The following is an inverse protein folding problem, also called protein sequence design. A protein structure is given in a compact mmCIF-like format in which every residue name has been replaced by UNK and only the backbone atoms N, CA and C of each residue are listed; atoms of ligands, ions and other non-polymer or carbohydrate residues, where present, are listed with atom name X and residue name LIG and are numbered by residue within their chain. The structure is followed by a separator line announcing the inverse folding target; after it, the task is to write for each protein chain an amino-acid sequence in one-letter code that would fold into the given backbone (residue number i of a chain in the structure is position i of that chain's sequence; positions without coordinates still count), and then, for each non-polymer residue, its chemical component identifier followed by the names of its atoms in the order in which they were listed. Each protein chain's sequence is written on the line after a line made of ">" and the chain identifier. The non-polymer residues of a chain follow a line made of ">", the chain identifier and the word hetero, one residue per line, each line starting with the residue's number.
data_IF_715545938452
#
_entry.id   IF_715545938452
#
_cell.length_a   1.000
_cell.length_b   1.000
_cell.length_c   1.000
_cell.angle_alpha   90.00
_cell.angle_beta   90.00
_cell.angle_gamma   90.00
#
_symmetry.space_group_name_H-M   'P 1'
#
loop_
_entity.id
_entity.type
_entity.pdbx_description
1 polymer ?
#
# COMPACT_ATOMS: atom_id res chain seq x y z
N UNK A 1 5.83 -14.81 -15.50
CA UNK A 1 6.74 -16.42 -16.56
C UNK A 1 6.97 -16.95 -15.06
N UNK A 2 6.58 -17.80 -15.10
CA UNK A 2 7.31 -19.25 -14.71
C UNK A 2 8.74 -19.30 -15.40
N UNK A 3 9.51 -19.56 -13.97
CA UNK A 3 10.95 -20.13 -14.75
C UNK A 3 10.38 -21.52 -14.33
N UNK A 4 11.56 -22.27 -15.52
CA UNK A 4 11.49 -23.50 -15.87
C UNK A 4 11.97 -24.17 -14.33
N UNK A 5 11.55 -25.45 -14.48
CA UNK A 5 11.52 -25.88 -13.19
C UNK A 5 11.20 -25.48 -11.63
N UNK A 6 10.41 -24.66 -11.64
CA UNK A 6 9.34 -24.19 -10.60
C UNK A 6 8.26 -25.13 -10.28
N UNK A 7 7.83 -25.69 -9.04
CA UNK A 7 6.58 -26.31 -8.75
C UNK A 7 5.15 -25.26 -8.42
N UNK A 8 5.91 -24.15 -7.89
CA UNK A 8 4.62 -23.06 -8.08
C UNK A 8 5.04 -21.65 -8.72
N UNK A 9 3.73 -21.15 -9.25
CA UNK A 9 3.67 -19.69 -9.78
C UNK A 9 3.23 -18.48 -9.00
N UNK A 10 3.44 -18.07 -8.04
CA UNK A 10 3.41 -16.70 -7.32
C UNK A 10 2.95 -15.23 -7.89
N UNK A 11 1.95 -14.59 -8.31
CA UNK A 11 1.74 -12.91 -9.09
C UNK A 11 1.49 -12.37 -7.48
N UNK A 12 2.69 -11.48 -7.81
CA UNK A 12 2.09 -10.13 -6.87
C UNK A 12 2.25 -8.78 -7.47
N UNK A 13 1.35 -8.12 -8.17
CA UNK A 13 0.63 -6.95 -8.68
C UNK A 13 -0.13 -6.25 -7.28
N UNK A 14 -0.06 -4.88 -6.76
CA UNK A 14 -0.90 -4.40 -5.96
C UNK A 14 -2.11 -3.96 -6.68
N UNK A 15 -1.68 -3.70 -7.84
CA UNK A 15 -3.52 -3.18 -8.47
C UNK A 15 -4.35 -4.74 -9.19
N UNK A 16 -3.46 -5.81 -8.91
CA UNK A 16 -4.72 -6.72 -9.19
C UNK A 16 -6.25 -6.90 -8.03
N UNK A 17 -6.02 -6.24 -7.20
CA UNK A 17 -6.71 -5.66 -6.22
C UNK A 17 -7.92 -5.46 -6.88
N UNK A 18 -7.88 -4.60 -7.89
CA UNK A 18 -9.21 -3.96 -9.16
C UNK A 18 -9.62 -5.03 -10.10
N UNK A 19 -9.24 -6.29 -10.27
CA UNK A 19 -10.05 -7.14 -10.86
C UNK A 19 -9.57 -8.56 -10.34
N UNK A 20 -9.80 -8.59 -8.69
CA UNK A 20 -9.24 -9.66 -8.01
C UNK A 20 -10.59 -10.82 -7.88
N UNK A 21 -11.89 -10.00 -7.97
CA UNK A 21 -13.14 -10.59 -8.51
C UNK A 21 -12.80 -11.73 -9.50
N UNK A 22 -12.33 -10.96 -10.83
CA UNK A 22 -12.46 -11.78 -11.88
C UNK A 22 -10.98 -13.09 -11.96
N UNK A 23 -9.79 -12.38 -11.28
CA UNK A 23 -8.79 -13.49 -11.08
C UNK A 23 -9.49 -14.46 -10.36
N UNK A 24 -9.94 -14.15 -9.06
CA UNK A 24 -10.53 -15.29 -7.91
C UNK A 24 -11.56 -16.48 -9.09
N UNK A 25 -12.34 -15.80 -10.05
CA UNK A 25 -13.48 -16.53 -10.28
C UNK A 25 -12.94 -17.15 -11.63
N UNK A 26 -11.42 -16.93 -12.13
CA UNK A 26 -11.04 -17.66 -13.00
C UNK A 26 -9.84 -18.51 -13.12
N UNK A 27 -9.20 -18.93 -11.97
CA UNK A 27 -8.66 -19.55 -10.86
C UNK A 27 -9.33 -20.38 -10.22
N UNK A 28 -10.37 -20.12 -9.73
CA UNK A 28 -11.24 -20.55 -9.10
C UNK A 28 -10.63 -21.71 -7.96
N UNK A 29 -10.91 -22.50 -6.96
CA UNK A 29 -10.11 -23.33 -5.91
C UNK A 29 -8.46 -23.89 -6.88
N UNK A 30 -8.10 -23.65 -7.76
CA UNK A 30 -7.05 -24.27 -8.62
C UNK A 30 -5.66 -23.23 -8.31
N UNK A 31 -5.89 -21.86 -7.24
CA UNK A 31 -4.98 -21.23 -6.84
C UNK A 31 -5.49 -20.79 -5.61
N UNK A 32 -4.67 -20.64 -4.61
CA UNK A 32 -4.52 -20.28 -3.00
C UNK A 32 -4.51 -18.29 -3.46
N UNK A 33 -5.25 -17.26 -2.33
CA UNK A 33 -5.20 -16.48 -2.30
C UNK A 33 -4.74 -15.31 -1.27
N UNK A 34 -4.00 -14.79 -1.26
CA UNK A 34 -3.53 -14.06 -0.17
C UNK A 34 -3.84 -12.80 -0.13
N UNK A 35 -4.35 -11.87 0.92
CA UNK A 35 -4.31 -10.48 1.17
C UNK A 35 -3.78 -9.78 2.12
N UNK A 36 -2.69 -9.34 2.05
CA UNK A 36 -1.68 -8.67 2.99
C UNK A 36 -2.31 -7.22 3.41
N UNK A 37 -2.78 -6.90 4.28
CA UNK A 37 -3.34 -5.86 4.85
C UNK A 37 -2.86 -5.00 5.92
N UNK A 38 -2.31 -3.93 5.80
CA UNK A 38 -1.42 -2.74 6.79
C UNK A 38 -2.45 -1.98 7.25
N UNK A 39 -1.80 -1.00 8.56
CA UNK A 39 -2.31 0.22 8.89
C UNK A 39 -2.25 1.17 8.03
N UNK A 40 -3.49 1.92 7.24
CA UNK A 40 -3.64 2.71 6.25
C UNK A 40 -2.91 3.94 6.31
N UNK A 41 -2.50 4.54 7.65
CA UNK A 41 -1.96 5.90 8.11
C UNK A 41 0.09 5.55 7.96
N UNK A 42 -0.09 4.07 7.99
CA UNK A 42 1.56 3.23 7.60
C UNK A 42 1.18 3.30 6.23
N UNK A 43 0.52 2.81 5.49
CA UNK A 43 0.53 3.32 4.32
C UNK A 43 0.49 4.23 3.14
N UNK A 44 -0.27 5.47 3.68
CA UNK A 44 0.28 7.21 3.72
C UNK A 44 1.70 7.50 3.69
N UNK A 45 2.03 6.65 4.96
CA UNK A 45 3.51 7.39 5.29
C UNK A 45 4.55 6.74 4.43
N UNK A 46 4.16 5.77 4.09
CA UNK A 46 4.74 4.76 2.84
C UNK A 46 5.23 5.40 2.04
N UNK A 47 4.15 5.82 1.37
CA UNK A 47 3.92 6.62 0.04
C UNK A 47 4.50 8.11 -0.15
N UNK A 48 4.70 9.23 0.70
CA UNK A 48 5.21 10.22 1.08
C UNK A 48 6.25 9.58 1.20
N UNK A 49 7.07 8.74 1.89
CA UNK A 49 8.74 8.84 2.23
C UNK A 49 9.24 7.99 0.78
N UNK A 50 8.55 7.28 0.32
CA UNK A 50 9.19 6.67 -1.21
C UNK A 50 9.11 7.35 -2.12
N UNK A 51 8.05 7.80 -2.62
CA UNK A 51 7.53 8.53 -3.86
C UNK A 51 7.09 10.33 -3.44
N UNK A 52 7.47 10.64 -2.33
CA UNK A 52 7.30 12.32 -2.25
C UNK A 52 8.32 12.73 -1.98
N UNK A 53 9.20 11.56 -1.10
CA UNK A 53 11.05 11.60 -1.22
C UNK A 53 10.59 12.70 0.22
N UNK A 54 9.77 12.36 1.01
CA UNK A 54 9.30 12.52 3.01
C UNK A 54 8.19 13.90 2.45
N UNK A 55 7.77 14.23 1.56
CA UNK A 55 6.57 15.44 1.10
C UNK A 55 5.43 15.05 0.93
N UNK A 56 4.32 15.46 1.20
CA UNK A 56 3.06 15.62 1.50
C UNK A 56 2.90 15.38 -0.60
N UNK A 57 2.21 13.65 -0.83
CA UNK A 57 1.92 13.20 -2.22
C UNK A 57 0.12 12.77 -2.21
N UNK A 58 -0.20 12.34 -1.17
CA UNK A 58 -1.02 11.28 -1.23
C UNK A 58 -2.39 11.95 -2.46
N UNK A 59 -2.47 13.30 -2.77
CA UNK A 59 -3.72 13.27 -3.59
C UNK A 59 -3.19 12.80 -5.25
N UNK A 60 -2.53 12.14 -5.25
CA UNK A 60 -1.56 11.34 -6.39
C UNK A 60 -2.17 9.83 -5.98
N UNK A 61 -2.85 9.36 -4.80
CA UNK A 61 -3.07 8.32 -4.81
C UNK A 61 -4.31 8.10 -4.42
N UNK A 62 -4.95 8.47 -4.10
CA UNK A 62 -6.00 8.96 -2.85
C UNK A 62 -7.65 7.81 -4.11
N UNK A 63 -7.54 8.15 -5.21
CA UNK A 63 -7.85 6.85 -5.74
C UNK A 63 -7.61 5.25 -5.60
N UNK A 64 -5.89 5.08 -5.61
CA UNK A 64 -5.88 3.77 -5.40
C UNK A 64 -5.81 3.55 -3.74
N UNK A 65 -6.16 4.63 -3.02
CA UNK A 65 -6.42 4.25 -1.40
C UNK A 65 -8.03 4.16 -0.90
N UNK A 66 -8.51 4.70 -1.71
CA UNK A 66 -10.07 4.68 -0.86
C UNK A 66 -10.60 3.62 -2.02
N UNK A 67 -9.98 3.59 -3.23
CA UNK A 67 -11.24 2.29 -3.85
C UNK A 67 -9.98 1.48 -4.04
N UNK A 68 -9.21 1.01 -3.16
CA UNK A 68 -7.64 -0.54 -2.74
C UNK A 68 -8.75 -0.62 -1.97
N UNK A 69 -8.77 0.19 -0.82
CA UNK A 69 -9.46 -0.22 0.40
C UNK A 69 -10.88 -1.21 0.58
N UNK A 70 -11.69 -0.59 -0.43
CA UNK A 70 -13.15 -1.11 -0.98
C UNK A 70 -13.04 -2.75 -1.42
N UNK A 71 -12.06 -2.62 -2.55
CA UNK A 71 -11.76 -3.79 -2.97
C UNK A 71 -10.82 -4.96 -2.02
N UNK A 72 -10.27 -4.29 -1.46
CA UNK A 72 -9.56 -5.33 -0.35
C UNK A 72 -10.51 -6.15 0.86
N UNK A 73 -11.81 -4.72 1.60
CA UNK A 73 -12.27 -5.37 2.20
C UNK A 73 -13.34 -6.57 1.68
N UNK A 74 -13.90 -6.49 -0.04
CA UNK A 74 -14.55 -7.28 -0.71
C UNK A 74 -13.57 -8.47 -0.65
N UNK A 75 -12.29 -8.50 -1.16
CA UNK A 75 -12.04 -9.50 -1.05
C UNK A 75 -11.62 -10.60 0.24
N UNK A 76 -11.05 -10.14 0.93
CA UNK A 76 -11.03 -10.32 2.35
C UNK A 76 -12.43 -11.06 3.14
N UNK A 77 -13.82 -10.37 2.62
CA UNK A 77 -14.62 -11.01 2.93
C UNK A 77 -15.11 -12.29 2.04
N UNK A 78 -13.94 -13.01 1.63
CA UNK A 78 -14.23 -14.36 1.12
C UNK A 78 -13.42 -15.52 1.55
N UNK A 79 -14.01 -16.31 1.98
CA UNK A 79 -13.67 -17.43 2.62
C UNK A 79 -12.25 -18.37 1.92
N UNK A 80 -12.31 -18.00 0.74
CA UNK A 80 -11.10 -18.93 -0.05
C UNK A 80 -9.87 -18.13 0.57
N UNK A 81 -9.79 -16.66 0.69
CA UNK A 81 -8.79 -15.79 0.80
C UNK A 81 -8.46 -15.58 2.51
N UNK A 82 -7.00 -16.29 2.27
CA UNK A 82 -6.44 -16.03 3.78
C UNK A 82 -5.91 -14.20 4.03
N UNK A 83 -6.45 -13.37 4.98
CA UNK A 83 -5.61 -12.09 5.06
C UNK A 83 -4.91 -12.36 6.34
N UNK A 84 -3.81 -11.69 5.57
CA UNK A 84 -2.76 -11.40 6.96
C UNK A 84 -2.55 -9.77 7.08
N UNK A 85 -2.39 -9.44 8.55
CA UNK A 85 -1.41 -8.20 9.01
C UNK A 85 -0.52 -8.07 8.81
N UNK A 86 0.33 -6.89 8.11
CA UNK A 86 1.69 -6.60 8.40
C UNK A 86 2.25 -7.24 9.06
N UNK A 87 1.57 -5.58 10.51
CA UNK A 87 1.98 -6.03 11.92
C UNK A 87 2.00 -7.14 12.56
N UNK A 88 1.39 -8.39 12.43
CA UNK A 88 1.62 -9.60 12.66
C UNK A 88 2.81 -9.97 12.20
N UNK A 89 2.67 -10.12 10.80
CA UNK A 89 3.92 -10.75 9.90
C UNK A 89 5.16 -10.46 10.72
N UNK A 90 5.41 -8.98 11.50
CA UNK A 90 6.70 -8.58 11.72
C UNK A 90 6.39 -9.23 13.69
N UNK A 91 5.55 -9.38 14.18
CA UNK A 91 5.37 -9.50 16.12
C UNK A 91 5.64 -10.56 16.09
N UNK A 92 4.66 -11.51 15.10
CA UNK A 92 4.49 -13.31 15.43
C UNK A 92 4.88 -14.00 13.82
N UNK A 93 6.56 -13.24 13.18
CA UNK A 93 6.38 -14.23 12.25
C UNK A 93 6.46 -15.60 12.32
N UNK A 94 6.92 -16.28 13.49
CA UNK A 94 6.81 -18.00 13.49
C UNK A 94 5.30 -18.11 13.29
N UNK A 95 4.28 -17.48 13.86
CA UNK A 95 3.33 -18.03 14.23
C UNK A 95 2.69 -17.64 12.62
N UNK A 96 2.59 -16.76 11.80
CA UNK A 96 2.23 -15.96 10.84
C UNK A 96 3.00 -17.13 9.53
N UNK A 97 4.04 -16.95 10.02
CA UNK A 97 4.90 -18.47 8.59
C UNK A 97 3.71 -19.95 8.91
N UNK A 98 3.87 -20.44 9.66
CA UNK A 98 3.11 -21.47 9.79
C UNK A 98 1.54 -21.44 9.44
N UNK A 99 1.22 -20.35 9.67
CA UNK A 99 -0.61 -20.18 9.66
C UNK A 99 -0.30 -20.21 7.81
N UNK A 100 0.14 -19.27 7.23
CA UNK A 100 0.29 -19.05 5.55
C UNK A 100 1.17 -20.73 5.18
N UNK A 101 1.74 -21.25 5.32
CA UNK A 101 2.58 -22.76 5.13
C UNK A 101 1.38 -23.57 5.44
N UNK A 102 0.49 -23.99 6.03
CA UNK A 102 -0.63 -24.50 6.36
C UNK A 102 -1.79 -24.36 5.30
N UNK A 103 -1.93 -22.81 4.53
CA UNK A 103 -2.82 -22.46 4.05
C UNK A 103 -2.66 -22.50 2.30
N UNK A 104 -1.36 -22.30 2.53
CA UNK A 104 -0.93 -22.64 0.86
C UNK A 104 -0.42 -24.70 0.51
N UNK A 105 -0.17 -25.27 1.61
CA UNK A 105 -0.01 -26.82 2.21
C UNK A 105 1.90 -26.67 1.50
N UNK A 106 2.11 -25.62 1.68
CA UNK A 106 4.09 -25.97 1.80
C UNK A 106 4.50 -25.54 2.72
N UNK A 107 5.85 -26.34 2.67
CA UNK A 107 6.91 -25.74 4.39
C UNK A 107 7.21 -24.76 4.08
N UNK A 108 7.08 -23.57 4.12
CA UNK A 108 7.83 -22.06 4.59
C UNK A 108 9.03 -22.19 5.49
N UNK A 109 9.32 -22.96 6.28
CA UNK A 109 10.08 -23.31 7.58
C UNK A 109 11.80 -22.90 7.14
N UNK A 110 11.69 -23.47 5.58
CA UNK A 110 13.24 -23.36 5.18
C UNK A 110 13.37 -21.69 4.81
N UNK A 111 12.61 -21.23 4.67
CA UNK A 111 12.67 -19.73 4.05
C UNK A 111 13.55 -18.52 5.29
N UNK A 112 13.27 -18.96 6.27
CA UNK A 112 13.61 -18.42 7.48
C UNK A 112 14.88 -17.83 7.52
N UNK A 113 15.84 -18.63 6.70
CA UNK A 113 17.17 -18.30 7.14
C UNK A 113 18.01 -17.90 5.32
N UNK A 114 17.02 -18.13 4.79
CA UNK A 114 17.25 -17.85 3.29
C UNK A 114 17.59 -16.44 3.17
N UNK A 115 18.71 -16.49 2.67
CA UNK A 115 19.05 -14.53 2.10
C UNK A 115 18.30 -14.53 0.99
N UNK A 116 16.97 -13.44 1.15
CA UNK A 116 16.11 -13.19 -0.22
C UNK A 116 17.39 -12.98 -1.32
N UNK A 117 17.54 -13.61 -2.11
CA UNK A 117 17.82 -13.09 -3.27
C UNK A 117 17.46 -11.78 -4.22
N UNK A 118 17.67 -11.00 -4.84
CA UNK A 118 17.30 -9.70 -5.46
C UNK A 118 17.03 -10.38 -7.14
N UNK A 119 15.02 -10.08 -6.94
CA UNK A 119 14.58 -10.69 -8.11
C UNK A 119 14.88 -8.91 -9.40
N UNK A 120 16.02 -9.74 -10.16
CA UNK A 120 15.89 -8.73 -11.39
C UNK A 120 14.70 -8.31 -12.09
N UNK A 121 13.95 -7.13 -11.88
CA UNK A 121 12.54 -6.66 -12.97
C UNK A 121 12.91 -5.25 -13.26
N UNK A 122 12.18 -4.89 -14.37
CA UNK A 122 12.22 -3.55 -14.84
C UNK A 122 10.70 -2.68 -14.03
N UNK A 123 10.25 -3.78 -13.45
CA UNK A 123 9.10 -3.10 -12.56
C UNK A 123 8.78 -3.28 -10.87
N UNK A 124 8.96 -2.56 -9.92
CA UNK A 124 9.33 -3.31 -9.03
C UNK A 124 8.93 -1.73 -7.78
N UNK A 125 9.45 -1.72 -6.63
CA UNK A 125 10.10 -1.17 -5.38
C UNK A 125 11.20 -0.45 -5.95
N UNK A 126 11.69 0.30 -5.84
CA UNK A 126 13.05 1.00 -5.91
C UNK A 126 13.97 0.82 -4.60
N UNK A 127 13.19 0.53 -3.26
CA UNK A 127 13.90 0.78 -2.83
C UNK A 127 13.46 -0.24 -1.89
N UNK A 128 12.52 -1.00 -1.68
CA UNK A 128 12.66 -2.09 -0.43
C UNK A 128 13.22 -3.89 -1.28
N UNK A 129 13.86 -3.49 -2.62
CA UNK A 129 14.37 -5.09 -2.48
C UNK A 129 15.61 -5.26 -2.72
N UNK A 130 16.52 -4.17 -2.65
CA UNK A 130 17.88 -3.80 -2.42
C UNK A 130 18.06 -3.49 -0.73
N UNK A 131 17.42 -3.05 0.08
CA UNK A 131 17.73 -2.32 1.24
C UNK A 131 17.40 -3.51 2.23
N UNK A 132 16.87 -4.76 2.14
CA UNK A 132 16.49 -5.36 2.91
C UNK A 132 16.55 -6.92 2.72
N UNK A 133 17.86 -7.59 3.69
CA UNK A 133 18.18 -9.06 3.36
C UNK A 133 17.24 -10.01 4.75
N UNK A 134 16.57 -9.15 5.38
CA UNK A 134 15.87 -10.32 6.96
C UNK A 134 14.23 -9.41 6.90
N UNK A 135 13.55 -10.04 7.76
CA UNK A 135 12.46 -9.41 8.32
C UNK A 135 13.10 -8.63 9.79
N UNK A 136 12.59 -6.98 9.75
CA UNK A 136 12.80 -6.36 10.63
C UNK A 136 12.01 -6.30 11.62
N UNK A 137 11.55 -5.78 12.88
CA UNK A 137 10.34 -6.21 13.73
C UNK A 137 10.46 -4.28 13.95
N UNK A 138 11.97 -3.63 13.55
CA UNK A 138 11.31 -1.96 13.64
C UNK A 138 10.77 -1.50 12.96
N UNK A 139 10.46 -1.88 12.04
CA UNK A 139 9.43 -1.33 10.73
C UNK A 139 7.59 -1.31 10.65
N UNK A 140 7.60 -1.68 12.25
CA UNK A 140 5.84 -1.23 12.63
C UNK A 140 5.82 0.16 12.66
N UNK A 141 6.76 0.56 13.13
CA UNK A 141 6.84 2.05 14.03
C UNK A 141 8.00 2.84 12.93
N UNK A 142 8.24 2.43 12.44
CA UNK A 142 9.49 3.66 11.58
C UNK A 142 8.38 4.65 10.78
N UNK A 143 7.52 4.48 10.03
CA UNK A 143 6.55 4.82 9.21
C UNK A 143 6.41 6.18 10.16
N UNK A 144 6.28 6.20 11.50
CA UNK A 144 5.66 7.30 12.40
C UNK A 144 6.60 8.47 12.03
N UNK A 145 7.82 8.18 11.74
CA UNK A 145 8.83 9.45 11.55
C UNK A 145 8.89 10.42 10.72
N UNK A 146 7.92 9.89 9.70
CA UNK A 146 7.32 10.57 8.16
C UNK A 146 6.52 11.58 8.38
N UNK A 147 5.71 11.43 9.90
CA UNK A 147 5.29 12.49 10.48
C UNK A 147 6.05 13.70 10.95
N UNK A 148 6.31 14.73 10.65
CA UNK A 148 7.10 15.64 11.27
C UNK A 148 6.96 16.85 11.43
N UNK A 149 5.62 17.05 10.53
CA UNK A 149 4.42 18.42 9.86
C UNK A 149 2.84 18.07 10.51
N UNK A 150 2.62 19.43 11.59
CA UNK A 150 0.85 19.95 11.57
C UNK A 150 0.25 19.48 10.06
N UNK A 151 0.46 19.83 9.41
CA UNK A 151 -0.02 19.38 8.23
C UNK A 151 -0.28 18.03 8.00
N UNK A 152 0.59 17.25 7.44
CA UNK A 152 0.72 15.95 7.96
C UNK A 152 0.04 15.25 8.55
N UNK A 153 -0.12 16.03 10.03
CA UNK A 153 -0.92 14.96 11.08
C UNK A 153 -2.34 15.40 10.38
N UNK A 154 -3.10 16.64 10.02
CA UNK A 154 -4.42 16.90 9.52
C UNK A 154 -4.94 16.46 8.76
N UNK A 155 -3.74 16.03 7.94
CA UNK A 155 -4.11 15.19 6.78
C UNK A 155 -4.12 13.87 6.51
N UNK A 156 -3.51 13.24 7.30
CA UNK A 156 -3.74 11.91 7.49
C UNK A 156 -5.09 12.05 8.77
N UNK A 157 -5.46 12.46 9.60
CA UNK A 157 -6.07 12.34 10.33
C UNK A 157 -7.44 12.61 9.42
N UNK A 158 -7.64 13.47 8.85
CA UNK A 158 -8.71 13.59 7.19
C UNK A 158 -8.85 12.18 6.68
N UNK A 159 -7.54 12.36 6.13
CA UNK A 159 -7.55 10.63 5.36
C UNK A 159 -8.72 9.56 6.11
N UNK A 160 -7.66 9.36 7.04
CA UNK A 160 -8.74 7.84 8.04
C UNK A 160 -9.81 8.10 8.48
N UNK A 161 -10.50 9.42 8.84
CA UNK A 161 -11.83 10.07 8.90
C UNK A 161 -12.38 9.44 7.67
N UNK A 162 -12.10 10.06 6.58
CA UNK A 162 -12.79 9.51 5.18
C UNK A 162 -12.96 8.42 4.57
N UNK A 163 -11.67 7.04 5.34
CA UNK A 163 -12.04 5.75 5.09
C UNK A 163 -13.14 5.03 5.85
N UNK A 164 -13.48 5.56 7.18
CA UNK A 164 -14.32 5.67 8.44
C UNK A 164 -14.12 4.12 9.36
N UNK A 165 -15.05 4.27 10.18
CA UNK A 165 -14.82 3.69 11.40
C UNK A 165 -14.86 2.16 11.20
N UNK A 166 -15.92 2.00 10.00
CA UNK A 166 -16.46 0.52 9.64
C UNK A 166 -15.19 -0.30 8.72
N UNK A 167 -14.63 0.39 7.38
CA UNK A 167 -13.90 0.32 6.83
C UNK A 167 -12.95 -0.28 7.75
N UNK A 168 -12.00 0.34 8.58
CA UNK A 168 -11.09 0.15 9.23
C UNK A 168 -11.31 -1.25 10.15
N UNK A 169 -12.28 -1.00 11.06
CA UNK A 169 -12.95 -2.71 12.08
C UNK A 169 -12.53 -3.65 10.80
N UNK A 170 -13.19 -3.65 9.76
CA UNK A 170 -13.47 -4.60 8.93
C UNK A 170 -11.93 -5.27 8.06
N UNK A 171 -10.76 -3.51 8.34
CA UNK A 171 -9.50 -4.14 7.71
C UNK A 171 -8.81 -4.63 9.05
N UNK A 172 -9.37 -4.80 10.40
CA UNK A 172 -9.10 -5.47 11.78
C UNK A 172 -8.13 -4.54 12.53
N UNK A 173 -7.99 -2.54 12.08
CA UNK A 173 -7.67 -2.12 12.79
C UNK A 173 -8.64 -1.00 13.97
N UNK A 174 -8.46 -0.71 15.06
CA UNK A 174 -9.16 0.07 15.91
C UNK A 174 -8.82 1.97 15.45
N UNK A 175 -10.51 2.46 14.84
CA UNK A 175 -10.58 3.86 14.65
C UNK A 175 -9.73 4.70 15.74
N UNK A 176 -9.85 4.65 16.89
CA UNK A 176 -9.43 5.69 17.67
C UNK A 176 -8.02 5.62 18.19
N UNK A 177 -7.45 3.98 17.94
CA UNK A 177 -6.14 3.98 18.31
C UNK A 177 -4.81 4.07 16.99
N UNK A 178 -5.80 4.37 15.83
CA UNK A 178 -5.19 4.57 14.16
C UNK A 178 -5.05 6.11 14.64
N UNK A 179 -5.95 7.06 15.27
CA UNK A 179 -6.10 8.48 15.24
C UNK A 179 -4.89 9.17 15.88
N UNK A 180 -5.21 8.43 17.74
CA UNK A 180 -4.29 8.43 18.62
C UNK A 180 -2.84 8.60 18.32
N UNK A 181 -2.94 7.80 17.27
CA UNK A 181 -1.16 7.02 16.85
C UNK A 181 -0.56 7.77 15.79
N UNK A 182 -1.52 8.89 15.17
CA UNK A 182 -1.06 10.12 14.25
C UNK A 182 -1.07 10.94 14.99
N UNK A 183 0.64 11.67 15.31
CA UNK A 183 1.09 12.72 15.88
C UNK A 183 2.22 12.76 15.51
N UNK A 184 3.00 14.26 15.52
CA UNK A 184 4.24 14.20 15.03
C UNK A 184 5.27 13.10 15.95
N UNK A 185 6.07 12.55 14.80
CA UNK A 185 7.09 12.14 15.99
C UNK A 185 8.56 12.33 15.50
N UNK A 186 8.07 12.79 14.35
CA UNK A 186 10.11 13.47 13.47
C UNK A 186 10.05 14.17 14.15
N UNK A 187 11.76 14.95 13.72
CA UNK A 187 12.03 16.47 14.19
C UNK A 187 11.30 17.38 13.64
N UNK A 188 10.18 18.10 14.09
CA UNK A 188 9.80 19.36 13.30
C UNK A 188 10.08 20.20 12.11
N UNK A 189 9.55 20.61 11.20
CA UNK A 189 10.35 21.41 10.18
C UNK A 189 9.48 22.57 9.68
N UNK A 190 9.82 23.52 10.03
CA UNK A 190 9.17 25.41 9.71
C UNK A 190 9.26 24.79 7.79
N UNK A 191 10.05 24.39 7.34
CA UNK A 191 10.35 24.49 5.99
C UNK A 191 9.48 23.54 5.31
N UNK A 192 9.54 22.44 6.21
CA UNK A 192 8.53 21.61 4.95
C UNK A 192 7.04 21.59 5.91
N UNK A 193 6.66 22.55 6.55
CA UNK A 193 5.26 22.91 7.03
C UNK A 193 5.10 23.19 5.72
N UNK A 194 5.41 24.56 5.20
CA UNK A 194 5.08 25.34 4.25
C UNK A 194 4.94 24.95 2.87
N UNK A 195 6.02 23.49 2.55
CA UNK A 195 6.14 22.32 1.91
C UNK A 195 4.73 21.59 1.56
N UNK A 196 4.65 20.78 2.20
CA UNK A 196 3.48 20.45 2.45
C UNK A 196 1.97 20.79 2.76
N UNK A 197 1.98 21.91 2.85
CA UNK A 197 0.49 22.58 3.48
C UNK A 197 0.61 23.26 1.47
N UNK A 198 1.47 23.74 1.25
CA UNK A 198 1.75 24.03 -0.07
C UNK A 198 0.90 22.82 -1.32
N UNK A 199 1.50 21.97 -1.19
CA UNK A 199 1.55 20.68 -1.43
C UNK A 199 -0.31 20.01 -1.46
N UNK A 200 -0.53 19.96 0.00
CA UNK A 200 -2.10 20.02 -0.18
C UNK A 200 -3.20 20.92 -0.85
N UNK A 201 -2.79 22.44 -1.15
CA UNK A 201 -3.43 23.53 -1.78
C UNK A 201 -3.34 22.90 -3.43
N UNK A 202 -1.92 22.65 -3.77
CA UNK A 202 -1.42 22.06 -5.04
C UNK A 202 -2.33 20.77 -5.18
N UNK A 203 -2.22 19.91 -4.36
CA UNK A 203 -3.11 18.60 -4.73
C UNK A 203 -4.87 18.92 -4.92
N UNK A 204 -5.25 19.83 -3.83
CA UNK A 204 -6.90 20.32 -4.40
C UNK A 204 -6.93 20.98 -5.88
N UNK A 205 -6.23 21.48 -5.94
CA UNK A 205 -6.43 22.55 -7.48
C UNK A 205 -6.08 21.39 -8.60
N UNK A 206 -5.28 20.37 -8.36
CA UNK A 206 -4.85 19.00 -9.60
C UNK A 206 -5.85 18.44 -9.70
N UNK A 207 -6.60 17.96 -8.69
CA UNK A 207 -8.10 17.26 -8.71
C UNK A 207 -9.04 18.05 -9.52
N UNK A 208 -9.35 19.56 -9.03
CA UNK A 208 -10.34 20.50 -9.91
C UNK A 208 -9.60 20.03 -11.12
N UNK A 209 -8.81 20.98 -11.72
CA UNK A 209 -8.55 20.60 -13.08
C UNK A 209 -7.88 19.83 -14.00
N UNK A 210 -7.61 18.52 -13.17
CA UNK A 210 -7.08 17.68 -13.60
C UNK A 210 -6.26 17.32 -14.86
N UNK A 211 -5.20 18.41 -15.17
CA UNK A 211 -4.34 19.20 -16.17
C UNK A 211 -4.11 18.31 -17.21
N UNK A 212 -3.69 16.80 -17.06
CA UNK A 212 -3.15 15.88 -17.43
C UNK A 212 -4.66 15.82 -18.73
N UNK A 213 -5.59 15.29 -18.19
CA UNK A 213 -6.74 15.00 -18.81
C UNK A 213 -6.91 16.24 -19.83
N UNK A 214 -7.18 17.32 -19.37
CA UNK A 214 -7.36 18.13 -20.37
C UNK A 214 -5.77 18.27 -21.10
N UNK A 215 -4.45 18.05 -21.03
CA UNK A 215 -3.58 17.94 -21.78
C UNK A 215 -3.91 17.02 -23.02
N UNK A 216 -4.63 15.96 -22.71
CA UNK A 216 -4.57 14.60 -23.58
C UNK A 216 -5.79 15.22 -24.69
N UNK A 217 -7.02 15.97 -23.82
CA UNK A 217 -8.15 16.33 -24.37
C UNK A 217 -7.47 17.49 -25.45
N UNK A 218 -7.03 18.31 -25.24
CA UNK A 218 -6.29 19.51 -26.21
C UNK A 218 -5.37 19.04 -27.19
N UNK A 219 -5.04 17.98 -26.89
CA UNK A 219 -3.75 17.50 -27.78
C UNK A 219 -4.20 16.55 -29.04
N UNK A 220 -5.50 16.23 -28.52
CA UNK A 220 -6.60 15.07 -29.10
C UNK A 220 -7.34 16.02 -29.84
N UNK A 221 -7.70 16.87 -29.87
CA UNK A 221 -8.31 17.71 -30.27
C UNK A 221 -7.96 18.94 -31.51
N UNK A 222 -6.28 18.95 -31.19
CA UNK A 222 -5.52 19.86 -32.26
C UNK A 222 -4.92 18.65 -33.34
N UNK A 223 -4.94 17.43 -32.65
CA UNK A 223 -4.54 16.27 -33.97
C UNK A 223 -5.77 16.06 -34.90
N UNK A 224 -6.89 16.02 -34.53
CA UNK A 224 -7.95 15.90 -34.93
C UNK A 224 -8.44 17.38 -36.42
N UNK A 225 -7.90 18.44 -35.40
CA UNK A 225 -8.28 19.69 -36.72
C UNK A 225 -7.17 20.41 -37.37
N UNK A 226 -5.91 19.17 -37.18
CA UNK A 226 -4.82 19.19 -38.45
C UNK A 226 -4.90 18.19 -39.92
N UNK A 227 -6.38 17.06 -39.47
CA UNK A 227 -6.37 15.98 -40.57
C UNK A 227 -7.59 16.80 -41.12
#
# INVERSE_FOLDING_TARGET
>A
MAAKDKSFFIEKTPRNLFVAKDIMSIYGNGAKYLCLVRNPAAIACSMISTWGKGRWNIYAFEQDFMLGIDCMIKVMSKDACLSIKYEDLLSFEDQETERVSRYLGIGLSELKDKKIEVIEGRMGDPVGQYKYSKIEKTRSSEWKKTINTFTKVAMLKSLIRRIGNDKLEKLGYSYAEVLESIKIHGKYSARDEVFDASLVVYGVLYKIFQPFILKEVIVNKLRFALR
#
